data_IF_038548174874
#
_entry.id   IF_038548174874
#
_cell.length_a   1.000
_cell.length_b   1.000
_cell.length_c   1.000
_cell.angle_alpha   90.00
_cell.angle_beta   90.00
_cell.angle_gamma   90.00
#
_symmetry.space_group_name_H-M   'P 1'
#
loop_
_entity.id
_entity.type
_entity.pdbx_description
1 polymer ?
#
# COMPACT_ATOMS: atom_id res chain seq x y z
N UNK A 1 -4.59 -1.29 -0.10
CA UNK A 1 -4.70 -1.65 -1.39
C UNK A 1 -5.11 -0.99 -1.83
N UNK A 2 -3.94 -1.05 -3.56
CA UNK A 2 -3.91 -0.01 -4.52
C UNK A 2 -5.28 0.95 -4.68
N UNK A 3 -5.93 2.16 -4.94
CA UNK A 3 -7.32 2.09 -4.90
C UNK A 3 -7.67 2.00 -6.76
N UNK A 4 -8.25 0.50 -6.33
CA UNK A 4 -8.54 0.06 -7.71
C UNK A 4 -10.00 0.79 -7.91
N UNK A 5 -9.49 1.41 -9.54
CA UNK A 5 -10.40 2.22 -9.95
C UNK A 5 -11.17 1.55 -11.49
N UNK A 6 -12.12 0.70 -11.32
CA UNK A 6 -13.04 -0.14 -12.29
C UNK A 6 -13.04 0.74 -13.32
N UNK A 7 -13.33 1.90 -13.79
CA UNK A 7 -13.02 3.34 -14.79
C UNK A 7 -11.93 2.37 -15.91
N UNK A 8 -11.05 2.17 -15.60
CA UNK A 8 -9.96 1.41 -16.42
C UNK A 8 -10.18 0.00 -17.30
N UNK A 9 -11.14 -0.35 -16.69
CA UNK A 9 -11.45 -1.65 -17.87
C UNK A 9 -13.06 -1.28 -18.24
N UNK A 10 -13.19 -1.75 -19.35
CA UNK A 10 -14.36 -0.94 -20.44
C UNK A 10 -15.44 -1.30 -19.97
N UNK A 11 -15.45 -3.00 -19.52
CA UNK A 11 -16.76 -3.76 -19.16
C UNK A 11 -17.13 -4.13 -18.12
N UNK A 12 -16.02 -3.22 -17.26
CA UNK A 12 -16.45 -3.20 -15.46
C UNK A 12 -16.62 -2.27 -15.42
N UNK A 13 -16.84 -0.98 -16.13
CA UNK A 13 -17.57 0.15 -15.72
C UNK A 13 -18.91 0.45 -15.68
N UNK A 14 -19.70 -1.07 -16.14
CA UNK A 14 -20.91 -1.21 -15.83
C UNK A 14 -21.57 -1.65 -15.17
N UNK A 15 -20.99 -2.39 -14.17
CA UNK A 15 -20.95 -3.27 -13.06
C UNK A 15 -21.79 -2.14 -12.21
N UNK A 16 -22.88 -2.46 -11.39
CA UNK A 16 -23.76 -2.37 -10.61
C UNK A 16 -22.88 -2.42 -9.24
N UNK A 17 -23.33 -1.47 -7.97
CA UNK A 17 -22.11 -1.01 -6.92
C UNK A 17 -21.82 -2.58 -6.52
N UNK A 18 -23.16 -3.42 -6.32
CA UNK A 18 -22.72 -4.66 -5.50
C UNK A 18 -21.81 -5.50 -5.96
N UNK A 19 -22.20 -5.63 -7.27
CA UNK A 19 -20.89 -6.99 -8.33
C UNK A 19 -19.54 -6.27 -8.31
N UNK A 20 -20.00 -5.23 -8.24
CA UNK A 20 -18.32 -4.34 -7.99
C UNK A 20 -17.50 -4.61 -7.02
N UNK A 21 -18.38 -4.50 -5.89
CA UNK A 21 -17.84 -4.88 -4.66
C UNK A 21 -16.71 -6.22 -4.84
N UNK A 22 -17.64 -7.22 -5.07
CA UNK A 22 -17.16 -8.64 -5.48
C UNK A 22 -16.00 -8.75 -5.84
N UNK A 23 -16.19 -8.08 -7.29
CA UNK A 23 -15.47 -7.99 -8.05
C UNK A 23 -13.63 -7.60 -7.78
N UNK A 24 -14.03 -6.35 -6.63
CA UNK A 24 -13.15 -5.73 -6.33
C UNK A 24 -11.94 -6.95 -5.22
N UNK A 25 -12.90 -7.20 -4.31
CA UNK A 25 -12.90 -8.49 -3.20
C UNK A 25 -12.28 -9.56 -3.53
N UNK A 26 -12.30 -10.16 -5.22
CA UNK A 26 -11.90 -11.17 -5.93
C UNK A 26 -10.45 -10.89 -6.41
N UNK A 27 -10.35 -9.48 -6.79
CA UNK A 27 -9.28 -9.30 -7.59
C UNK A 27 -8.15 -9.03 -6.71
N UNK A 28 -8.35 -8.14 -5.06
CA UNK A 28 -7.65 -8.35 -4.03
C UNK A 28 -7.29 -9.91 -3.68
N UNK A 29 -8.27 -10.60 -3.69
CA UNK A 29 -7.59 -12.26 -3.30
C UNK A 29 -6.23 -12.11 -4.40
N UNK A 30 -6.81 -12.53 -5.70
CA UNK A 30 -5.79 -13.00 -6.66
C UNK A 30 -4.98 -11.93 -6.63
N UNK A 31 -4.60 -10.29 -6.46
CA UNK A 31 -3.40 -9.95 -6.58
C UNK A 31 -2.17 -10.74 -5.39
N UNK A 32 -3.13 -10.55 -4.30
CA UNK A 32 -2.54 -11.22 -3.12
C UNK A 32 -1.69 -12.63 -3.17
N UNK A 33 -2.31 -13.39 -3.94
CA UNK A 33 -1.64 -14.91 -4.64
C UNK A 33 -0.41 -14.54 -5.30
N UNK A 34 -0.58 -13.61 -6.24
CA UNK A 34 0.37 -12.81 -7.00
C UNK A 34 1.57 -12.24 -5.95
N UNK A 35 1.21 -11.75 -5.57
CA UNK A 35 2.51 -11.26 -4.19
C UNK A 35 3.19 -12.51 -3.11
N UNK A 36 2.03 -13.74 -3.16
CA UNK A 36 3.32 -14.29 -2.49
C UNK A 36 4.03 -15.49 -3.21
N UNK A 37 3.33 -15.68 -4.64
CA UNK A 37 4.12 -16.18 -5.59
C UNK A 37 5.78 -15.77 -5.87
N UNK A 38 5.96 -16.19 -6.84
CA UNK A 38 7.33 -16.50 -7.94
C UNK A 38 7.76 -14.91 -7.88
N UNK A 39 8.68 -14.14 -7.21
CA UNK A 39 9.26 -12.77 -7.70
C UNK A 39 8.99 -12.31 -8.71
N UNK A 40 8.75 -11.65 -9.03
CA UNK A 40 8.03 -11.04 -10.96
C UNK A 40 7.64 -9.28 -10.35
N UNK A 41 8.12 -8.57 -11.77
CA UNK A 41 7.82 -6.93 -11.97
C UNK A 41 6.40 -6.72 -11.14
N UNK A 42 6.09 -5.61 -10.89
CA UNK A 42 5.04 -5.38 -9.97
C UNK A 42 4.14 -5.05 -11.04
N UNK A 43 4.02 -4.68 -12.62
CA UNK A 43 3.31 -4.84 -13.61
C UNK A 43 2.94 -6.15 -13.68
N UNK A 44 3.59 -7.38 -13.42
CA UNK A 44 3.22 -8.57 -13.93
C UNK A 44 2.33 -9.25 -12.62
N UNK A 45 2.76 -8.72 -11.68
CA UNK A 45 2.07 -9.00 -10.57
C UNK A 45 0.34 -8.16 -10.76
N UNK A 46 -0.11 -7.46 -11.30
CA UNK A 46 -1.19 -6.61 -11.31
C UNK A 46 -1.73 -7.03 -12.73
N UNK A 47 -1.37 -6.64 -13.44
CA UNK A 47 -1.97 -7.44 -14.69
C UNK A 47 -2.23 -9.21 -15.13
N UNK A 48 -1.33 -9.72 -13.48
CA UNK A 48 -1.89 -11.38 -14.11
C UNK A 48 -3.31 -11.85 -12.73
N UNK A 49 -3.44 -10.64 -12.11
CA UNK A 49 -4.34 -10.77 -11.13
C UNK A 49 -5.42 -9.84 -11.79
N UNK A 50 -5.44 -9.25 -12.94
CA UNK A 50 -6.47 -8.75 -13.43
C UNK A 50 -7.35 -9.97 -14.27
N UNK A 51 -6.41 -10.54 -14.89
CA UNK A 51 -6.52 -11.64 -15.93
C UNK A 51 -7.20 -12.72 -14.91
N UNK A 52 -6.95 -13.07 -14.24
CA UNK A 52 -7.66 -14.23 -13.18
C UNK A 52 -8.67 -13.98 -12.63
N UNK A 53 -9.32 -12.47 -11.89
CA UNK A 53 -10.09 -11.84 -11.60
C UNK A 53 -11.53 -11.80 -12.61
N UNK A 54 -11.13 -11.34 -14.34
CA UNK A 54 -11.58 -10.96 -15.05
C UNK A 54 -12.55 -12.85 -15.59
N UNK A 55 -11.46 -13.81 -15.39
CA UNK A 55 -11.67 -15.02 -16.19
C UNK A 55 -13.03 -15.73 -14.51
N UNK A 56 -12.52 -15.88 -13.39
CA UNK A 56 -13.43 -15.65 -12.31
C UNK A 56 -14.95 -15.07 -12.90
N UNK A 57 -15.23 -13.94 -13.08
CA UNK A 57 -16.06 -13.25 -13.33
C UNK A 57 -17.33 -12.99 -14.67
N UNK A 58 -16.16 -14.13 -15.62
CA UNK A 58 -16.70 -14.04 -16.82
C UNK A 58 -17.03 -13.21 -17.77
N UNK A 59 -15.60 -12.08 -17.31
CA UNK A 59 -15.47 -10.40 -18.15
C UNK A 59 -14.59 -11.33 -18.98
N UNK A 60 -15.12 -10.28 -20.61
CA UNK A 60 -13.61 -10.57 -21.51
C UNK A 60 -12.69 -9.31 -20.98
N UNK A 61 -12.13 -9.90 -21.02
CA UNK A 61 -10.64 -9.49 -20.80
C UNK A 61 -9.33 -9.44 -21.54
N UNK A 62 -8.74 -8.44 -22.74
CA UNK A 62 -7.96 -8.99 -23.41
C UNK A 62 -6.38 -8.01 -23.07
N UNK A 63 -5.65 -8.73 -23.56
CA UNK A 63 -3.89 -8.18 -22.89
C UNK A 63 -3.62 -6.62 -22.92
N UNK A 64 -4.65 -5.87 -23.78
CA UNK A 64 -4.80 -4.52 -24.09
C UNK A 64 -5.17 -3.63 -23.03
N UNK A 65 -6.43 -4.64 -21.71
CA UNK A 65 -7.21 -3.76 -21.18
C UNK A 65 -6.20 -4.11 -19.90
N UNK A 66 -5.74 -5.05 -19.45
CA UNK A 66 -4.75 -5.48 -18.34
C UNK A 66 -3.71 -4.30 -18.65
N UNK A 67 -3.30 -3.93 -19.59
CA UNK A 67 -1.98 -3.05 -19.99
C UNK A 67 -2.45 -1.27 -19.24
N UNK A 68 -3.84 -1.39 -20.27
CA UNK A 68 -4.33 0.20 -20.01
C UNK A 68 -4.62 0.55 -18.66
N UNK A 69 -5.03 -0.61 -17.59
CA UNK A 69 -5.33 -0.54 -16.13
C UNK A 69 -3.91 -0.02 -15.59
N UNK A 70 -2.77 -1.26 -15.51
CA UNK A 70 -1.09 -1.26 -15.31
C UNK A 70 -0.95 0.45 -15.78
N UNK A 71 -1.19 1.21 -16.84
CA UNK A 71 -0.54 2.17 -17.31
C UNK A 71 -1.57 3.62 -16.56
N UNK A 72 -2.37 3.67 -16.04
CA UNK A 72 -3.19 3.95 -15.51
C UNK A 72 -2.61 3.99 -13.49
N UNK A 73 -1.91 3.19 -13.38
CA UNK A 73 -1.28 3.64 -12.12
C UNK A 73 -0.34 4.72 -11.51
N UNK A 74 0.31 4.61 -12.49
CA UNK A 74 1.00 6.54 -12.27
C UNK A 74 0.63 7.44 -11.96
N UNK A 75 -0.89 7.68 -12.38
CA UNK A 75 -1.67 9.02 -12.39
C UNK A 75 -2.37 8.79 -11.26
N UNK A 76 -2.52 7.73 -10.38
CA UNK A 76 -3.24 7.90 -9.17
C UNK A 76 -2.48 8.74 -8.25
N UNK A 77 -3.05 9.77 -7.30
CA UNK A 77 -2.62 10.87 -6.69
C UNK A 77 -3.04 9.92 -5.09
N UNK A 78 -2.63 10.56 -4.05
CA UNK A 78 -2.99 10.34 -2.59
C UNK A 78 -4.33 10.71 -2.51
N UNK A 79 -4.92 10.46 -1.54
CA UNK A 79 -5.96 10.84 -0.65
C UNK A 79 -5.50 11.96 -0.08
N UNK A 80 -6.95 12.79 -0.47
CA UNK A 80 -6.72 14.61 -0.06
C UNK A 80 -6.34 14.62 1.58
N UNK A 81 -6.65 13.91 2.63
CA UNK A 81 -6.36 13.95 4.00
C UNK A 81 -4.59 13.61 3.66
N UNK A 82 -4.10 13.10 2.99
CA UNK A 82 -2.03 12.40 3.61
C UNK A 82 -1.77 13.46 3.77
N UNK A 83 -1.89 15.07 2.81
CA UNK A 83 -0.67 15.59 2.35
C UNK A 83 0.15 16.46 3.87
N UNK A 84 -1.54 16.82 4.37
CA UNK A 84 -1.14 17.74 5.67
C UNK A 84 -0.59 17.04 7.05
N UNK A 85 -1.57 15.87 7.15
CA UNK A 85 -1.23 15.23 8.72
C UNK A 85 0.41 14.94 8.31
N UNK A 86 0.69 14.18 6.96
CA UNK A 86 2.08 13.46 7.13
C UNK A 86 2.92 14.78 7.01
N UNK A 87 2.79 15.62 6.47
CA UNK A 87 3.70 17.19 7.11
C UNK A 87 3.85 17.36 8.31
N UNK A 88 3.15 17.57 9.08
CA UNK A 88 2.85 17.72 10.57
C UNK A 88 3.53 16.50 11.27
N UNK A 89 3.66 14.86 10.75
CA UNK A 89 4.49 14.39 11.42
C UNK A 89 5.63 14.51 10.99
N UNK A 90 6.16 14.65 9.45
CA UNK A 90 7.58 14.66 8.90
C UNK A 90 8.41 16.07 9.38
N UNK A 91 7.60 16.91 10.17
CA UNK A 91 8.22 17.91 10.94
C UNK A 91 8.82 17.52 12.22
N UNK A 92 8.90 16.38 12.43
CA UNK A 92 9.54 16.07 13.74
C UNK A 92 9.89 14.63 13.41
N UNK A 93 9.79 13.71 12.70
CA UNK A 93 10.18 12.14 12.81
C UNK A 93 10.86 12.51 11.17
N UNK A 94 11.74 11.52 10.80
CA UNK A 94 11.83 11.17 9.48
C UNK A 94 11.14 10.62 8.75
N UNK A 95 10.77 10.56 7.99
CA UNK A 95 9.86 9.91 7.01
C UNK A 95 10.47 9.32 5.91
N UNK A 96 9.74 7.33 5.86
CA UNK A 96 10.48 6.84 4.42
C UNK A 96 9.17 6.43 3.82
N UNK A 97 8.91 6.30 2.64
CA UNK A 97 8.47 5.75 1.66
C UNK A 97 8.54 4.31 0.98
N UNK A 98 8.35 3.38 1.80
CA UNK A 98 8.39 1.47 1.39
C UNK A 98 7.31 1.51 0.15
N UNK A 99 7.38 1.09 -0.78
CA UNK A 99 7.17 0.62 -1.89
C UNK A 99 6.77 -0.31 -3.02
N UNK A 100 6.17 -0.96 -3.00
CA UNK A 100 6.04 -2.56 -3.99
C UNK A 100 5.41 -1.56 -5.40
N UNK A 101 6.12 -1.22 -5.78
CA UNK A 101 5.72 -0.39 -7.55
C UNK A 101 6.89 -0.10 -8.44
N UNK A 102 6.89 -0.20 -9.51
CA UNK A 102 8.01 0.23 -10.78
C UNK A 102 8.81 1.72 -9.91
N UNK A 103 10.31 1.54 -10.04
CA UNK A 103 11.11 2.27 -9.60
C UNK A 103 11.32 3.58 -9.74
N UNK A 104 10.60 4.21 -10.87
CA UNK A 104 10.39 5.37 -11.78
C UNK A 104 9.07 5.96 -11.58
N UNK A 105 8.56 5.24 -10.07
CA UNK A 105 7.27 5.79 -9.48
C UNK A 105 7.46 6.55 -8.17
N UNK A 106 8.85 5.83 -7.77
CA UNK A 106 9.51 6.56 -6.23
C UNK A 106 9.30 8.21 -6.27
N UNK A 107 10.25 8.44 -7.18
CA UNK A 107 9.92 9.79 -7.14
C UNK A 107 8.94 11.04 -7.52
N UNK A 108 8.35 10.76 -8.39
CA UNK A 108 7.04 11.26 -8.24
C UNK A 108 6.27 11.23 -7.20
N UNK A 109 6.25 9.53 -6.71
CA UNK A 109 5.02 10.05 -5.22
C UNK A 109 5.12 10.31 -4.31
N UNK A 110 6.85 10.28 -4.08
CA UNK A 110 7.52 11.31 -3.04
C UNK A 110 6.67 12.86 -3.18
N UNK A 111 6.67 13.59 -4.41
CA UNK A 111 6.09 14.70 -5.11
C UNK A 111 4.93 14.83 -4.97
N UNK A 112 4.19 14.17 -5.11
CA UNK A 112 3.11 14.11 -4.71
C UNK A 112 2.00 14.06 -3.59
N UNK A 113 2.99 13.67 -2.81
CA UNK A 113 2.70 13.35 -1.23
C UNK A 113 2.78 14.47 -0.66
N UNK A 114 3.70 15.61 -1.06
CA UNK A 114 3.72 16.84 -0.79
C UNK A 114 3.96 17.20 0.85
N UNK A 115 4.69 16.44 1.38
CA UNK A 115 5.13 16.08 2.66
C UNK A 115 6.41 16.10 2.66
N UNK A 116 7.54 16.77 3.81
CA UNK A 116 9.20 15.89 4.07
C UNK A 116 9.45 14.89 4.17
N UNK A 117 9.81 14.39 2.87
CA UNK A 117 10.07 13.22 2.47
C UNK A 117 11.78 13.35 2.06
N UNK A 118 12.79 13.03 2.63
CA UNK A 118 13.67 12.79 1.78
C UNK A 118 13.91 11.77 1.02
N UNK A 119 14.25 12.33 -0.44
CA UNK A 119 14.24 11.58 -1.15
C UNK A 119 14.91 9.61 -1.25
N UNK A 120 15.85 10.30 -0.22
CA UNK A 120 16.96 8.98 0.14
C UNK A 120 16.53 8.00 0.72
N UNK A 121 15.25 8.31 1.77
CA UNK A 121 14.39 7.48 2.08
C UNK A 121 13.06 6.84 1.30
N UNK A 122 13.07 6.89 -0.07
CA UNK A 122 12.50 6.19 -0.67
C UNK A 122 12.92 5.10 -1.18
N UNK A 123 12.28 3.91 -1.38
CA UNK A 123 12.60 2.75 -1.92
C UNK A 123 11.45 2.18 -2.36
N UNK A 124 11.18 1.33 -3.43
CA UNK A 124 11.05 0.92 -4.47
C UNK A 124 11.38 -0.34 -4.74
N UNK A 125 10.64 -1.57 -4.99
CA UNK A 125 11.46 -2.86 -5.77
C UNK A 125 10.30 -2.97 -6.89
N UNK A 126 11.57 -2.86 -7.82
CA UNK A 126 10.47 -3.12 -9.05
C UNK A 126 9.86 -4.36 -9.29
N UNK A 127 11.33 -5.24 -8.38
CA UNK A 127 10.59 -6.56 -8.29
C UNK A 127 9.86 -6.79 -6.78
N UNK A 128 8.86 -7.41 -6.58
CA UNK A 128 8.14 -7.37 -5.24
C UNK A 128 9.33 -7.96 -4.65
N UNK A 129 9.90 -7.16 -3.19
CA UNK A 129 10.21 -7.38 -1.86
C UNK A 129 9.09 -7.81 -0.99
N UNK A 130 9.91 -8.68 0.06
CA UNK A 130 9.16 -9.03 1.10
C UNK A 130 9.28 -7.55 2.09
N UNK A 131 8.20 -7.80 3.34
CA UNK A 131 8.03 -6.40 3.96
C UNK A 131 9.81 -6.62 4.68
N UNK A 132 10.13 -7.47 5.39
CA UNK A 132 11.73 -7.20 6.03
C UNK A 132 12.48 -7.17 5.06
N UNK A 133 12.45 -7.38 3.96
CA UNK A 133 13.61 -6.77 3.00
C UNK A 133 13.94 -5.11 3.02
N UNK A 134 12.39 -4.69 2.77
CA UNK A 134 11.91 -3.95 2.32
C UNK A 134 12.49 -2.51 3.79
N UNK A 135 12.35 -3.14 4.92
CA UNK A 135 12.88 -2.37 5.68
C UNK A 135 13.64 -2.15 6.23
N UNK A 136 14.51 -3.37 6.31
CA UNK A 136 16.22 -3.33 6.29
C UNK A 136 16.90 -2.30 5.11
N UNK A 137 16.46 -2.23 4.20
CA UNK A 137 17.00 -1.36 3.48
C UNK A 137 16.31 0.29 3.33
N UNK A 138 15.50 0.57 4.00
CA UNK A 138 14.95 1.70 4.71
C UNK A 138 15.78 2.21 5.88
N UNK A 139 16.04 1.40 6.68
CA UNK A 139 16.32 1.42 7.89
C UNK A 139 18.33 1.77 8.15
N UNK A 140 18.42 1.08 7.30
CA UNK A 140 19.85 1.09 7.01
C UNK A 140 20.79 2.45 7.08
N UNK A 141 20.68 3.76 5.79
CA UNK A 141 20.18 4.64 6.12
C UNK A 141 20.64 5.40 7.45
N UNK A 142 19.17 5.59 7.97
CA UNK A 142 19.14 5.88 9.20
C UNK A 142 19.44 5.47 10.74
N UNK A 143 20.19 4.18 10.52
CA UNK A 143 20.76 3.61 11.78
C UNK A 143 19.82 2.99 12.54
N UNK A 144 18.66 3.47 12.14
CA UNK A 144 17.42 2.66 12.95
C UNK A 144 17.22 1.47 12.98
N UNK A 145 16.49 1.18 14.25
CA UNK A 145 16.73 -0.08 14.88
C UNK A 145 14.40 -0.64 13.85
N UNK A 146 13.91 -1.58 14.19
CA UNK A 146 12.43 -1.76 13.91
C UNK A 146 11.90 -1.64 15.75
N UNK A 147 12.34 -1.76 16.17
CA UNK A 147 11.94 -1.21 17.46
C UNK A 147 11.28 0.15 17.53
N UNK A 148 12.26 1.07 17.11
CA UNK A 148 12.44 2.41 17.14
C UNK A 148 11.44 2.86 15.63
N UNK A 149 10.80 1.95 14.56
CA UNK A 149 10.13 2.21 13.91
C UNK A 149 8.12 2.62 13.65
N UNK A 150 7.79 3.56 13.67
CA UNK A 150 6.58 3.74 13.45
C UNK A 150 6.09 3.20 12.03
N UNK A 151 5.19 2.22 11.24
CA UNK A 151 4.78 1.25 10.51
C UNK A 151 3.44 1.45 10.39
N UNK A 152 3.01 2.56 9.02
CA UNK A 152 1.91 2.77 8.90
C UNK A 152 1.98 2.16 7.10
N UNK A 153 0.42 1.64 7.35
CA UNK A 153 0.08 0.81 6.28
C UNK A 153 -1.55 0.86 6.07
N UNK A 154 -2.03 0.92 5.09
CA UNK A 154 -3.68 0.06 4.61
C UNK A 154 -3.51 -1.02 4.53
N UNK A 155 -2.66 -1.79 4.91
CA UNK A 155 -2.55 -3.15 3.95
C UNK A 155 -2.24 -3.91 5.68
N UNK A 156 -3.32 -5.14 6.57
CA UNK A 156 -3.02 -6.01 7.50
C UNK A 156 -2.36 -7.13 6.92
N UNK A 157 -2.65 -7.91 5.78
CA UNK A 157 -1.83 -8.78 5.27
C UNK A 157 -0.19 -8.86 4.74
N UNK A 158 -0.16 -8.11 4.19
CA UNK A 158 0.72 -7.75 3.40
C UNK A 158 1.75 -6.83 3.89
N UNK A 159 1.44 -6.00 5.31
CA UNK A 159 2.22 -5.03 5.89
C UNK A 159 2.15 -5.13 7.33
N UNK A 160 0.93 -5.13 8.43
CA UNK A 160 0.85 -4.84 9.46
C UNK A 160 1.57 -6.15 10.05
N UNK A 161 0.55 -7.40 9.44
CA UNK A 161 0.67 -8.91 10.27
C UNK A 161 2.75 -9.05 10.07
N UNK A 162 3.14 -9.07 8.84
CA UNK A 162 4.76 -9.39 8.84
C UNK A 162 5.42 -7.96 9.78
N UNK A 163 5.19 -7.29 9.83
CA UNK A 163 5.54 -5.70 10.88
C UNK A 163 5.84 -6.34 12.00
N UNK A 164 4.34 -7.15 12.32
CA UNK A 164 4.55 -7.80 13.84
C UNK A 164 4.64 -8.57 14.36
N UNK A 165 5.38 -9.50 12.84
CA UNK A 165 6.57 -10.97 13.23
C UNK A 165 7.95 -10.81 12.91
N UNK A 166 8.35 -9.24 12.65
CA UNK A 166 9.40 -9.30 12.49
C UNK A 166 9.94 -7.93 13.54
N UNK A 167 9.10 -7.71 14.26
CA UNK A 167 9.03 -7.39 15.68
C UNK A 167 9.34 -5.39 15.78
N UNK A 168 8.11 -5.16 14.54
CA UNK A 168 7.78 -3.54 14.63
C UNK A 168 6.60 -3.42 15.94
N UNK A 169 7.57 -2.74 16.93
CA UNK A 169 6.52 -2.45 18.05
C UNK A 169 5.30 -1.52 17.44
N UNK A 170 5.46 -0.42 17.03
CA UNK A 170 4.33 0.78 16.63
C UNK A 170 4.13 0.62 15.42
N UNK A 171 2.17 0.57 15.32
CA UNK A 171 1.86 -0.07 14.35
C UNK A 171 0.34 0.50 14.16
N UNK A 172 0.57 1.56 12.90
CA UNK A 172 -0.84 1.87 12.61
C UNK A 172 -1.74 1.52 11.59
N UNK A 173 -3.08 0.85 11.36
CA UNK A 173 -3.65 0.44 10.30
C UNK A 173 -4.49 1.92 9.90
N UNK A 174 -4.99 2.66 8.58
CA UNK A 174 -5.17 3.59 7.97
C UNK A 174 -6.29 2.33 7.43
N UNK A 175 -7.62 2.19 8.35
CA UNK A 175 -8.79 1.97 8.27
C UNK A 175 -10.01 2.78 7.98
N UNK A 176 -10.29 2.81 6.05
CA UNK A 176 -11.27 4.06 5.73
C UNK A 176 -12.35 2.96 5.55
N UNK A 177 -13.04 2.28 6.50
CA UNK A 177 -14.17 1.28 6.19
C UNK A 177 -14.16 -0.40 5.46
N UNK A 178 -12.51 -0.74 4.90
CA UNK A 178 -12.72 -1.50 4.49
C UNK A 178 -12.39 -2.94 4.95
N UNK A 179 -11.69 -2.91 6.48
CA UNK A 179 -11.34 -4.07 6.81
C UNK A 179 -12.11 -4.38 8.16
N UNK A 180 -12.02 -5.41 8.72
CA UNK A 180 -12.63 -6.27 10.17
C UNK A 180 -10.97 -5.54 11.02
N UNK A 181 -11.71 -5.51 12.24
CA UNK A 181 -10.11 -5.32 13.11
C UNK A 181 -9.63 -6.70 13.12
N UNK A 182 -7.97 -7.02 13.72
CA UNK A 182 -7.47 -7.78 13.44
C UNK A 182 -6.37 -7.85 15.20
N UNK A 183 -7.21 -8.18 15.83
CA UNK A 183 -6.28 -7.86 17.35
C UNK A 183 -5.28 -8.79 17.57
N UNK A 184 -4.79 -9.61 16.46
CA UNK A 184 -3.20 -10.25 16.90
C UNK A 184 -2.57 -9.30 15.93
N UNK A 185 -2.73 -7.87 15.48
CA UNK A 185 -1.81 -7.37 15.37
C UNK A 185 -0.90 -5.92 15.54
N UNK A 186 -1.33 -5.97 17.33
CA UNK A 186 -1.70 -4.78 18.12
C UNK A 186 -1.11 -3.57 17.52
N UNK A 187 -1.83 -3.03 16.55
CA UNK A 187 -1.74 -1.90 16.03
C UNK A 187 -3.01 -1.17 15.86
N UNK A 188 -2.30 -0.14 16.41
CA UNK A 188 -3.42 1.22 16.36
C UNK A 188 -4.48 1.49 14.86
N UNK A 189 -5.98 1.63 15.26
CA UNK A 189 -6.67 1.53 13.92
C UNK A 189 -6.99 3.20 14.08
N UNK A 190 -6.63 3.92 12.97
CA UNK A 190 -6.97 4.98 12.75
C UNK A 190 -8.11 5.40 11.38
N UNK A 191 -9.17 5.91 10.96
CA UNK A 191 -10.22 5.74 10.12
C UNK A 191 -9.34 6.73 8.62
N UNK A 192 -8.43 7.55 9.15
CA UNK A 192 -8.07 8.69 7.75
C UNK A 192 -6.46 9.15 8.28
N UNK A 193 -5.88 9.70 7.89
CA UNK A 193 -4.33 10.15 7.80
C UNK A 193 -4.46 11.19 8.84
N UNK A 194 -5.67 12.23 9.22
CA UNK A 194 -5.21 12.91 10.46
C UNK A 194 -5.42 12.52 11.92
N UNK A 195 -5.22 11.05 11.51
CA UNK A 195 -5.31 10.14 13.15
C UNK A 195 -4.47 10.07 13.52
N UNK A 196 -3.65 10.04 12.11
CA UNK A 196 -1.72 9.72 12.66
C UNK A 196 -1.01 10.76 13.62
N UNK A 197 -1.13 11.92 13.07
CA UNK A 197 -0.14 13.00 14.21
C UNK A 197 -0.25 12.95 16.00
N UNK A 198 -1.61 12.43 16.21
CA UNK A 198 -1.67 12.12 17.91
C UNK A 198 -0.36 11.28 18.41
N UNK A 199 -0.35 10.10 17.35
CA UNK A 199 -0.11 9.04 17.77
C UNK A 199 1.49 8.99 17.71
N UNK A 200 2.12 9.84 16.39
CA UNK A 200 3.53 9.79 15.88
C UNK A 200 3.84 10.28 17.12
N UNK A 201 3.36 11.03 18.29
CA UNK A 201 4.49 11.90 18.97
C UNK A 201 4.36 11.52 20.06
N UNK A 202 3.63 9.73 20.59
CA UNK A 202 3.99 9.22 21.89
C UNK A 202 4.86 8.80 22.04
N UNK A 203 5.58 8.50 23.48
CA UNK A 203 6.61 8.23 23.60
C UNK A 203 6.83 6.33 24.80
N UNK A 204 5.46 6.18 24.59
CA UNK A 204 5.32 4.31 24.93
C UNK A 204 4.80 4.02 23.48
N UNK A 205 4.96 2.54 23.20
CA UNK A 205 4.74 1.97 22.32
C UNK A 205 3.14 2.21 21.89
N UNK A 206 2.66 1.93 20.96
CA UNK A 206 1.17 2.33 20.51
C UNK A 206 0.75 1.27 20.59
N UNK A 207 -0.21 1.15 21.72
CA UNK A 207 -1.13 -0.61 21.91
C UNK A 207 -2.19 -0.15 21.27
#
# INVERSE_FOLDING_TARGET
MPQFRPKYISYVSEFRPEPMNGFIRSFAAFWFEEVLGNRKPYRDVVCNALALVCKRWNVECQSKDTMCFCDAIPNWGPHSDVAEPLSRVGSRIPLVLLLNAMNELILRNIERLQAPFNAEHGRAGSILQTLSEGIRLCARPLGTKSEDMLHVSSCLRCDLMPAHDIGINNKVVINRGQKSPTPYCECAEIRDSEGLPPLAVLQEPIR
#
